data_IF_421734330668
#
_entry.id   IF_421734330668
#
_cell.length_a   1.000
_cell.length_b   1.000
_cell.length_c   1.000
_cell.angle_alpha   90.00
_cell.angle_beta   90.00
_cell.angle_gamma   90.00
#
_symmetry.space_group_name_H-M   'P 1'
#
loop_
_entity.id
_entity.type
_entity.pdbx_description
1 polymer ?
#
# COMPACT_ATOMS: atom_id res chain seq x y z
N UNK A 1 -8.67 0.39 -1.62
CA UNK A 1 -7.48 -0.50 -0.81
C UNK A 1 -7.16 -1.40 -1.72
N UNK A 2 -8.35 -2.56 -2.27
CA UNK A 2 -7.31 -3.54 -3.19
C UNK A 2 -7.42 -2.99 -4.72
N UNK A 3 -7.89 -2.33 -4.87
CA UNK A 3 -8.04 -1.45 -6.38
C UNK A 3 -6.11 -0.66 -6.02
N UNK A 4 -5.75 -0.32 -5.29
CA UNK A 4 -4.82 0.06 -4.93
C UNK A 4 -3.57 -0.68 -4.76
N UNK A 5 -3.61 -1.63 -4.18
CA UNK A 5 -2.41 -2.88 -4.02
C UNK A 5 -2.36 -3.63 -5.75
N UNK A 6 -3.38 -3.72 -5.87
CA UNK A 6 -3.57 -4.11 -7.79
C UNK A 6 -2.84 -3.15 -8.73
N UNK A 7 -3.29 -1.76 -7.98
CA UNK A 7 -2.31 -1.08 -8.98
C UNK A 7 -0.97 -0.86 -9.00
N UNK A 8 -0.41 -1.37 -7.29
CA UNK A 8 0.89 -1.14 -7.72
C UNK A 8 1.59 -1.86 -7.70
N UNK A 9 0.90 -3.02 -7.50
CA UNK A 9 1.82 -4.60 -7.82
C UNK A 9 2.18 -4.33 -9.36
N UNK A 10 1.21 -3.92 -10.21
CA UNK A 10 0.93 -4.01 -11.68
C UNK A 10 2.24 -2.76 -12.32
N UNK A 11 2.19 -1.69 -11.47
CA UNK A 11 2.85 -0.71 -12.03
C UNK A 11 4.42 -0.87 -11.66
N UNK A 12 4.35 -1.13 -10.64
CA UNK A 12 6.25 -1.63 -10.42
C UNK A 12 6.20 -2.47 -10.34
N UNK A 13 6.05 -3.96 -10.14
CA UNK A 13 6.17 -5.00 -10.66
C UNK A 13 7.22 -5.57 -9.38
N UNK A 14 5.84 -5.46 -8.21
CA UNK A 14 6.35 -5.70 -7.19
C UNK A 14 4.78 -6.78 -6.31
N UNK A 15 5.75 -7.60 -4.98
CA UNK A 15 4.29 -8.31 -4.56
C UNK A 15 3.79 -7.39 -3.27
N UNK A 16 2.91 -7.52 -2.91
CA UNK A 16 2.41 -6.75 -1.64
C UNK A 16 1.49 -8.15 -0.96
N UNK A 17 1.85 -8.21 0.37
CA UNK A 17 1.05 -8.86 1.38
C UNK A 17 0.21 -7.92 2.28
N UNK A 18 -0.67 -8.25 3.07
CA UNK A 18 -1.79 -7.51 3.83
C UNK A 18 -1.81 -8.17 4.82
N UNK A 19 -1.01 -7.87 6.30
CA UNK A 19 -1.30 -8.56 7.39
C UNK A 19 -2.35 -8.37 7.96
N UNK A 20 -3.07 -7.24 7.93
CA UNK A 20 -4.26 -6.69 8.38
C UNK A 20 -5.32 -6.94 7.35
N UNK A 21 -6.59 -7.68 7.45
CA UNK A 21 -7.51 -8.08 6.06
C UNK A 21 -8.49 -6.89 6.82
N UNK A 22 -8.85 -5.97 7.61
CA UNK A 22 -9.19 -4.53 7.78
C UNK A 22 -8.99 -3.73 6.70
N UNK A 23 -7.66 -3.53 6.60
CA UNK A 23 -6.97 -2.69 5.34
C UNK A 23 -8.07 -2.93 4.07
N UNK A 24 -8.38 -3.78 4.31
CA UNK A 24 -8.76 -4.40 2.39
C UNK A 24 -10.36 -3.26 2.36
N UNK A 25 -10.96 -3.28 3.62
CA UNK A 25 -12.03 -1.90 3.57
C UNK A 25 -11.72 -0.84 3.23
N UNK A 26 -10.47 -0.30 3.52
CA UNK A 26 -10.07 1.45 2.82
C UNK A 26 -10.05 1.66 1.85
N UNK A 27 -10.37 2.67 2.13
CA UNK A 27 -10.77 3.65 0.37
C UNK A 27 -9.46 4.57 0.06
N UNK A 28 -8.74 4.24 -0.69
CA UNK A 28 -7.49 5.48 -0.69
C UNK A 28 -7.54 5.96 -2.21
N UNK A 29 -8.17 7.52 -2.63
CA UNK A 29 -8.21 7.96 -4.01
C UNK A 29 -7.06 9.01 -4.23
N UNK A 30 -5.95 8.87 -4.79
CA UNK A 30 -4.55 9.78 -4.80
C UNK A 30 -4.64 9.90 -6.56
N UNK A 31 -3.55 10.68 -6.73
CA UNK A 31 -3.19 10.76 -8.38
C UNK A 31 -1.44 11.06 -8.06
N UNK A 32 -0.77 10.51 -8.66
CA UNK A 32 0.68 10.90 -9.28
C UNK A 32 1.07 10.87 -10.35
N UNK A 33 1.68 11.82 -11.02
CA UNK A 33 2.47 11.71 -11.95
C UNK A 33 4.02 10.59 -12.51
N UNK A 34 3.83 10.13 -12.34
CA UNK A 34 5.16 9.11 -12.77
C UNK A 34 5.82 8.88 -11.41
N UNK A 35 5.19 8.09 -10.30
CA UNK A 35 5.88 8.14 -9.28
C UNK A 35 6.84 7.04 -9.11
N UNK A 36 7.85 6.94 -7.85
CA UNK A 36 8.70 6.28 -7.88
C UNK A 36 7.88 5.81 -6.72
N UNK A 37 8.33 4.64 -6.28
CA UNK A 37 7.52 3.21 -5.51
C UNK A 37 7.80 4.09 -3.58
N UNK A 38 8.80 4.73 -3.15
CA UNK A 38 9.26 5.15 -2.34
C UNK A 38 8.11 6.57 -1.78
N UNK A 39 7.92 7.49 -2.50
CA UNK A 39 7.39 8.58 -2.80
C UNK A 39 5.74 7.92 -1.88
N UNK A 40 5.13 6.76 -2.95
CA UNK A 40 3.63 6.58 -2.92
C UNK A 40 3.65 5.40 -1.31
N UNK A 41 4.75 4.96 -0.91
CA UNK A 41 4.70 4.21 0.25
C UNK A 41 4.62 5.04 1.30
N UNK A 42 5.39 6.29 0.98
CA UNK A 42 5.46 7.30 2.05
C UNK A 42 4.50 8.15 2.31
N UNK A 43 3.72 8.23 1.12
CA UNK A 43 2.06 8.70 1.42
C UNK A 43 1.64 7.95 2.12
N UNK A 44 1.34 6.54 1.66
CA UNK A 44 0.27 6.00 2.00
C UNK A 44 0.83 5.49 3.67
N UNK A 45 2.00 5.99 4.04
CA UNK A 45 2.31 5.69 5.65
C UNK A 45 1.17 6.61 6.10
N UNK A 46 1.62 7.78 5.83
CA UNK A 46 1.21 9.04 6.61
C UNK A 46 -0.32 8.82 6.70
N UNK A 47 -1.04 8.89 5.52
CA UNK A 47 -2.41 8.99 4.90
C UNK A 47 -3.65 8.50 5.46
N UNK A 48 -3.05 6.61 6.17
CA UNK A 48 -3.61 5.77 6.53
C UNK A 48 -2.91 5.18 7.53
N UNK A 49 -2.14 5.81 8.60
CA UNK A 49 -1.37 5.66 9.80
C UNK A 49 -1.09 3.94 9.35
N UNK A 50 -0.52 3.91 8.14
CA UNK A 50 0.05 2.43 7.31
C UNK A 50 1.46 1.92 8.06
N UNK A 51 1.87 0.74 8.26
CA UNK A 51 3.41 0.54 8.63
C UNK A 51 3.46 -0.38 7.01
N UNK A 52 4.72 -0.35 6.73
CA UNK A 52 5.09 -0.90 5.32
C UNK A 52 6.66 -0.96 5.75
N UNK A 53 6.41 -2.30 5.72
CA UNK A 53 8.15 -3.48 5.79
C UNK A 53 8.30 -4.07 4.62
N UNK A 54 9.34 -4.12 4.28
CA UNK A 54 9.97 -5.10 3.40
C UNK A 54 10.95 -6.34 3.90
N UNK A 55 10.24 -7.69 3.65
CA UNK A 55 10.84 -9.23 3.91
C UNK A 55 10.86 -9.45 3.03
N UNK A 56 12.00 -10.41 2.75
CA UNK A 56 12.21 -11.59 1.59
C UNK A 56 11.70 -10.88 0.07
N UNK A 57 11.43 -9.45 -0.42
CA UNK A 57 11.36 -8.52 -1.36
C UNK A 57 10.02 -8.65 -1.69
N UNK A 58 9.21 -9.03 -0.20
CA UNK A 58 7.37 -8.61 -0.52
C UNK A 58 7.61 -7.17 0.28
N UNK A 59 6.28 -6.71 0.07
CA UNK A 59 5.60 -5.35 0.99
C UNK A 59 5.03 -5.67 1.43
N UNK A 60 5.12 -6.06 3.06
CA UNK A 60 4.26 -6.15 3.80
C UNK A 60 3.41 -4.77 4.70
N UNK A 61 2.02 -4.65 4.79
CA UNK A 61 0.93 -3.42 4.43
C UNK A 61 0.57 -4.36 6.24
N UNK A 62 0.50 -3.11 7.36
CA UNK A 62 0.08 -3.53 8.63
C UNK A 62 -0.48 -2.05 9.05
N UNK A 63 -1.39 -2.23 9.86
CA UNK A 63 -2.42 -1.00 10.83
C UNK A 63 -3.11 -1.14 11.23
N UNK A 64 -4.43 0.10 11.59
CA UNK A 64 -5.26 -0.36 12.37
C UNK A 64 -6.55 -0.75 11.46
N UNK A 65 -6.08 -0.62 10.10
CA UNK A 65 -7.90 -1.41 9.00
C UNK A 65 -8.57 0.07 8.95
N UNK A 66 -9.96 -0.24 8.32
CA UNK A 66 -11.26 0.31 8.23
C UNK A 66 -12.36 -0.38 8.44
N UNK A 67 -13.33 -0.12 9.29
CA UNK A 67 -14.58 -0.26 9.42
C UNK A 67 -15.31 -0.53 7.79
#
# INVERSE_FOLDING_TARGET
MPDLIAALERYFDIDIEVLNPDLMNCTFHGSFEKPQIEEVLDVLKISMDLEIEVQDGVYEFFGNGCE
#
